data_IF_782179830068
#
_entry.id   IF_782179830068
#
_cell.length_a   1.000
_cell.length_b   1.000
_cell.length_c   1.000
_cell.angle_alpha   90.00
_cell.angle_beta   90.00
_cell.angle_gamma   90.00
#
_symmetry.space_group_name_H-M   'P 1'
#
loop_
_entity.id
_entity.type
_entity.pdbx_description
1 polymer ?
#
# COMPACT_ATOMS: atom_id res chain seq x y z
N UNK A 1 18.53 -12.16 -4.33
CA UNK A 1 17.49 -13.31 -4.32
C UNK A 1 16.17 -12.97 -4.18
N UNK A 2 15.11 -12.76 -5.09
CA UNK A 2 13.61 -12.20 -4.31
C UNK A 2 13.22 -13.49 -4.27
N UNK A 3 13.07 -13.81 -2.86
CA UNK A 3 12.61 -15.48 -1.94
C UNK A 3 11.61 -15.54 -2.40
N UNK A 4 10.08 -14.39 -2.77
CA UNK A 4 8.95 -14.31 -2.60
C UNK A 4 8.56 -14.75 -1.16
N UNK A 5 9.26 -14.86 -0.39
CA UNK A 5 9.00 -14.80 1.31
C UNK A 5 8.96 -13.54 2.01
N UNK A 6 7.76 -13.10 2.68
CA UNK A 6 8.14 -12.03 3.34
C UNK A 6 8.56 -11.78 4.61
N UNK A 7 9.24 -12.99 4.90
CA UNK A 7 9.74 -12.82 6.38
C UNK A 7 11.06 -12.52 6.04
N UNK A 8 11.75 -12.62 4.93
CA UNK A 8 13.25 -12.36 4.67
C UNK A 8 13.05 -10.65 3.50
N UNK A 9 11.78 -10.50 3.04
CA UNK A 9 11.72 -9.72 2.20
C UNK A 9 11.85 -8.31 3.05
N UNK A 10 12.06 -7.06 2.48
CA UNK A 10 12.24 -5.85 3.08
C UNK A 10 13.15 -5.86 4.44
N UNK A 11 13.91 -7.24 5.37
CA UNK A 11 14.81 -6.78 5.94
C UNK A 11 16.26 -6.84 5.64
N UNK A 12 16.65 -5.50 5.90
CA UNK A 12 17.77 -5.30 5.84
C UNK A 12 18.50 -4.06 7.07
N UNK A 13 19.66 -4.05 7.52
CA UNK A 13 20.36 -2.99 8.05
C UNK A 13 22.02 -3.03 7.58
N UNK A 14 22.24 -1.39 8.07
CA UNK A 14 23.60 -1.01 7.00
C UNK A 14 24.72 -1.90 7.93
N UNK A 15 25.68 -2.43 7.07
CA UNK A 15 26.62 -3.54 7.53
C UNK A 15 27.65 -2.93 8.73
N UNK A 16 27.63 -1.77 9.03
CA UNK A 16 28.05 -1.13 10.46
C UNK A 16 27.41 -1.42 11.58
N UNK A 17 26.21 -1.71 11.32
CA UNK A 17 25.07 -2.09 12.44
C UNK A 17 24.42 -3.66 12.40
N UNK A 18 25.49 -4.44 12.08
CA UNK A 18 24.94 -6.06 11.95
C UNK A 18 25.04 -6.39 13.62
N UNK A 19 26.12 -5.85 14.02
CA UNK A 19 26.32 -6.30 15.52
C UNK A 19 24.89 -6.01 16.70
N UNK A 20 24.55 -4.99 16.22
CA UNK A 20 22.90 -4.07 17.18
C UNK A 20 22.10 -5.30 16.61
N UNK A 21 21.54 -4.88 15.25
CA UNK A 21 20.88 -5.87 14.44
C UNK A 21 20.89 -7.14 15.33
N UNK A 22 22.23 -8.32 15.64
CA UNK A 22 21.84 -9.56 15.54
C UNK A 22 21.69 -9.54 17.14
N UNK A 23 21.84 -8.99 18.08
CA UNK A 23 21.50 -8.69 19.41
C UNK A 23 19.53 -7.90 19.75
N UNK A 24 19.57 -7.24 18.70
CA UNK A 24 17.90 -7.55 18.69
C UNK A 24 17.32 -8.30 18.47
N UNK A 25 17.97 -9.40 17.47
CA UNK A 25 17.16 -10.39 16.97
C UNK A 25 17.22 -11.65 18.18
N UNK A 26 18.43 -11.41 18.97
CA UNK A 26 18.32 -12.41 19.94
C UNK A 26 17.43 -12.23 21.41
N UNK A 27 17.42 -10.67 21.77
CA UNK A 27 16.35 -10.01 22.76
C UNK A 27 14.93 -10.40 22.19
N UNK A 28 14.82 -10.06 21.03
CA UNK A 28 13.54 -10.00 20.57
C UNK A 28 12.48 -11.40 20.15
N UNK A 29 13.86 -12.90 20.53
CA UNK A 29 13.76 -13.69 19.77
C UNK A 29 13.01 -14.40 18.87
N UNK A 30 13.47 -13.33 17.20
CA UNK A 30 12.99 -13.18 15.88
C UNK A 30 13.97 -14.45 14.97
N UNK A 31 15.06 -14.43 16.10
CA UNK A 31 16.57 -15.35 15.22
C UNK A 31 15.86 -15.47 13.48
N UNK A 32 16.40 -14.66 12.64
CA UNK A 32 16.04 -14.30 11.49
C UNK A 32 14.77 -14.40 10.50
N UNK A 33 13.49 -13.99 11.35
CA UNK A 33 12.10 -14.27 10.91
C UNK A 33 11.70 -12.84 11.76
N UNK A 34 11.04 -12.06 10.62
CA UNK A 34 10.17 -10.78 10.97
C UNK A 34 9.54 -11.13 12.48
N UNK A 35 9.66 -9.62 13.03
CA UNK A 35 9.04 -9.59 14.76
C UNK A 35 7.48 -9.65 13.80
N UNK A 36 6.81 -10.08 15.13
CA UNK A 36 5.20 -9.85 14.76
C UNK A 36 4.44 -8.69 14.42
N UNK A 37 4.93 -7.49 15.08
CA UNK A 37 4.36 -6.37 15.14
C UNK A 37 4.69 -6.15 13.49
N UNK A 38 5.65 -6.19 12.95
CA UNK A 38 6.20 -5.71 11.41
C UNK A 38 5.13 -5.74 10.90
N UNK A 39 4.17 -7.01 10.66
CA UNK A 39 3.03 -7.43 9.92
C UNK A 39 2.11 -6.14 9.86
N UNK A 40 1.55 -5.72 11.32
CA UNK A 40 0.75 -4.71 11.68
C UNK A 40 1.36 -3.35 11.15
N UNK A 41 2.46 -3.31 11.49
CA UNK A 41 2.72 -1.89 10.65
C UNK A 41 2.89 -1.81 9.17
N UNK A 42 3.39 -2.95 8.16
CA UNK A 42 3.22 -2.84 6.89
C UNK A 42 2.03 -2.92 6.46
N UNK A 43 0.83 -3.58 6.91
CA UNK A 43 -0.49 -3.57 6.75
C UNK A 43 -1.00 -1.90 6.79
N UNK A 44 -0.53 -1.60 8.05
CA UNK A 44 -0.78 0.16 8.09
C UNK A 44 -0.43 1.12 7.21
N UNK A 45 1.13 0.70 7.16
CA UNK A 45 1.59 1.39 6.02
C UNK A 45 0.83 1.35 4.40
N UNK A 46 0.53 -0.14 3.93
CA UNK A 46 0.02 -0.32 2.80
C UNK A 46 -1.53 -0.14 2.94
N UNK A 47 -2.18 0.47 3.59
CA UNK A 47 -3.47 0.84 3.93
C UNK A 47 -3.14 2.05 3.45
N UNK A 48 -2.59 2.93 4.32
CA UNK A 48 -2.07 4.33 4.10
C UNK A 48 -1.76 4.97 2.69
N UNK A 49 -0.59 4.61 2.55
CA UNK A 49 -0.17 4.97 0.93
C UNK A 49 -1.32 4.40 -0.38
N UNK A 50 -1.94 3.11 0.00
CA UNK A 50 -2.73 2.46 -1.89
C UNK A 50 -3.72 4.24 -1.00
N UNK A 51 -4.53 4.28 -0.29
CA UNK A 51 -5.85 4.71 -0.46
C UNK A 51 -5.45 6.36 -0.55
N UNK A 52 -4.16 6.47 0.09
CA UNK A 52 -3.73 8.41 -0.50
C UNK A 52 -3.23 8.25 -1.46
N UNK A 53 -2.61 7.66 -2.23
CA UNK A 53 -2.39 7.77 -3.71
C UNK A 53 -3.39 7.61 -4.61
N UNK A 54 -4.67 6.69 -4.14
CA UNK A 54 -6.15 6.92 -5.15
C UNK A 54 -6.77 8.38 -4.63
N UNK A 55 -6.52 9.10 -3.53
CA UNK A 55 -7.37 10.30 -3.39
C UNK A 55 -6.16 11.05 -3.83
N UNK A 56 -4.93 10.91 -3.95
CA UNK A 56 -4.21 12.24 -4.72
C UNK A 56 -4.00 12.01 -6.29
N UNK A 57 -4.31 10.94 -6.90
CA UNK A 57 -4.82 10.76 -8.02
C UNK A 57 -6.03 11.39 -8.39
N UNK A 58 -7.00 11.44 -8.06
CA UNK A 58 -8.17 12.05 -8.29
C UNK A 58 -7.89 13.31 -7.85
N UNK A 59 -7.26 13.87 -6.95
CA UNK A 59 -7.52 15.06 -6.43
C UNK A 59 -6.59 16.55 -7.88
N UNK A 60 -5.53 15.75 -8.16
CA UNK A 60 -4.67 15.70 -9.30
C UNK A 60 -5.01 15.65 -10.64
N UNK A 61 -6.49 14.84 -10.88
CA UNK A 61 -6.69 14.90 -12.08
C UNK A 61 -6.26 13.64 -13.00
N UNK A 62 -5.70 12.50 -12.23
CA UNK A 62 -4.69 11.56 -12.93
C UNK A 62 -5.89 10.59 -12.94
N UNK A 63 -6.87 10.40 -12.01
CA UNK A 63 -7.98 9.27 -11.98
C UNK A 63 -9.00 9.79 -12.00
N UNK A 64 -9.77 9.66 -12.99
CA UNK A 64 -10.94 10.23 -12.66
C UNK A 64 -12.45 9.30 -11.87
N UNK A 65 -13.54 9.77 -11.50
CA UNK A 65 -14.63 9.30 -10.44
C UNK A 65 -14.90 8.03 -11.39
N UNK A 66 -15.07 8.09 -12.89
CA UNK A 66 -15.82 6.90 -13.78
C UNK A 66 -14.86 6.07 -13.68
N UNK A 67 -13.61 5.80 -13.87
CA UNK A 67 -12.69 5.20 -13.86
C UNK A 67 -12.38 4.13 -12.98
N UNK A 68 -12.47 4.96 -11.67
CA UNK A 68 -12.55 4.76 -10.20
C UNK A 68 -13.69 3.31 -10.08
N UNK A 69 -14.74 4.12 -10.51
CA UNK A 69 -16.03 3.52 -10.59
C UNK A 69 -15.75 2.12 -11.18
N UNK A 70 -15.97 2.09 -12.57
CA UNK A 70 -15.64 1.03 -13.50
C UNK A 70 -14.75 -0.16 -12.89
N UNK A 71 -13.61 0.24 -12.55
CA UNK A 71 -12.66 -1.03 -11.74
C UNK A 71 -13.44 -1.55 -10.98
N UNK A 72 -14.27 -0.23 -10.04
CA UNK A 72 -14.34 -1.17 -8.54
C UNK A 72 -15.62 -2.12 -8.90
N UNK A 73 -16.55 -1.62 -10.26
CA UNK A 73 -17.43 -2.66 -10.72
C UNK A 73 -17.06 -4.04 -11.49
N UNK A 74 -15.88 -4.00 -12.09
CA UNK A 74 -15.29 -5.62 -12.46
C UNK A 74 -14.72 -6.06 -11.40
N UNK A 75 -14.04 -5.82 -10.34
CA UNK A 75 -13.71 -6.24 -8.88
C UNK A 75 -14.94 -6.56 -8.56
N UNK A 76 -16.02 -6.21 -8.20
CA UNK A 76 -17.47 -6.54 -7.75
C UNK A 76 -18.13 -7.69 -8.35
N UNK A 77 -17.68 -7.85 -9.80
CA UNK A 77 -18.50 -8.84 -10.50
C UNK A 77 -17.48 -10.02 -10.67
N UNK A 78 -16.49 -9.55 -10.01
CA UNK A 78 -15.80 -11.45 -9.70
C UNK A 78 -15.49 -11.49 -8.26
N UNK A 79 -16.74 -11.23 -7.09
CA UNK A 79 -17.22 -11.68 -6.09
C UNK A 79 -18.77 -11.89 -6.06
N UNK A 80 -19.71 -12.44 -7.54
CA UNK A 80 -20.73 -12.84 -7.16
C UNK A 80 -21.57 -13.71 -6.25
N UNK A 81 -20.29 -14.61 -5.02
CA UNK A 81 -21.39 -15.48 -4.69
C UNK A 81 -21.62 -15.14 -3.33
N UNK A 82 -20.85 -14.02 -2.86
CA UNK A 82 -20.67 -14.21 -1.27
C UNK A 82 -21.79 -12.15 -1.21
N UNK A 83 -23.04 -12.39 -0.95
CA UNK A 83 -23.83 -11.75 -0.62
C UNK A 83 -23.63 -10.35 0.39
N UNK A 84 -22.76 -10.75 1.42
CA UNK A 84 -22.83 -9.92 2.82
C UNK A 84 -21.67 -9.50 2.81
N UNK A 85 -20.45 -8.71 1.96
CA UNK A 85 -19.56 -8.89 1.47
C UNK A 85 -19.68 -6.77 1.05
N UNK A 86 -18.84 -6.21 1.81
CA UNK A 86 -18.65 -4.84 1.65
C UNK A 86 -18.25 -4.94 -0.08
N UNK A 87 -19.37 -3.63 -0.63
CA UNK A 87 -19.44 -3.69 -2.42
C UNK A 87 -18.71 -2.45 -2.33
N UNK A 88 -17.74 -2.12 -2.58
CA UNK A 88 -17.07 -0.70 -2.58
C UNK A 88 -17.56 0.32 -4.05
N UNK A 89 -17.52 -0.53 -5.29
CA UNK A 89 -18.44 0.14 -6.44
C UNK A 89 -20.07 0.55 -5.55
N UNK A 90 -20.61 0.05 -5.64
CA UNK A 90 -22.22 0.44 -5.19
C UNK A 90 -22.14 1.37 -3.78
N UNK A 91 -21.21 1.47 -2.42
CA UNK A 91 -20.95 2.60 -1.98
C UNK A 91 -20.35 3.52 -2.36
N UNK A 92 -19.54 3.70 -3.13
CA UNK A 92 -18.87 4.60 -4.38
C UNK A 92 -20.24 5.39 -4.86
N UNK A 93 -21.10 4.94 -5.63
CA UNK A 93 -22.21 5.44 -6.21
C UNK A 93 -22.92 5.87 -5.21
N UNK A 94 -23.54 5.12 -3.87
CA UNK A 94 -24.00 5.72 -2.95
C UNK A 94 -23.85 6.79 -2.31
N UNK A 95 -22.63 7.16 -2.28
CA UNK A 95 -21.59 8.28 -1.48
C UNK A 95 -21.84 9.85 -2.88
N UNK A 96 -21.88 9.47 -4.01
CA UNK A 96 -21.93 10.06 -5.11
C UNK A 96 -23.68 10.45 -4.68
N UNK A 97 -24.25 9.53 -5.29
CA UNK A 97 -25.90 10.44 -4.90
C UNK A 97 -25.93 11.26 -4.14
N UNK A 98 -25.74 10.85 -2.50
CA UNK A 98 -25.86 11.14 -1.16
C UNK A 98 -24.90 13.01 -1.28
N UNK A 99 -23.77 13.49 -2.24
CA UNK A 99 -23.29 14.27 -2.37
C UNK A 99 -24.63 15.44 -3.32
N UNK A 100 -25.14 14.61 -4.07
CA UNK A 100 -26.06 15.91 -5.39
C UNK A 100 -27.05 15.52 -4.16
N UNK A 101 -27.61 14.78 -3.35
CA UNK A 101 -29.16 14.92 -2.38
C UNK A 101 -28.52 16.38 -1.53
N UNK A 102 -27.33 16.38 -1.33
CA UNK A 102 -27.02 17.80 -0.10
C UNK A 102 -26.66 18.72 -0.90
N UNK A 103 -26.31 18.70 -2.34
CA UNK A 103 -26.22 19.65 -3.16
C UNK A 103 -24.42 20.51 -2.86
N UNK A 104 -23.54 19.40 -2.69
CA UNK A 104 -22.28 19.79 -2.56
C UNK A 104 -21.76 20.04 -3.97
N UNK A 105 -20.88 21.09 -3.66
CA UNK A 105 -20.38 21.36 -5.02
C UNK A 105 -19.84 20.82 -5.86
N UNK A 106 -18.63 19.68 -5.28
CA UNK A 106 -18.73 18.41 -5.95
C UNK A 106 -18.57 17.31 -5.40
N UNK A 107 -19.69 16.65 -5.87
CA UNK A 107 -20.22 15.97 -5.90
C UNK A 107 -19.13 14.42 -6.01
N UNK A 108 -18.42 14.23 -7.02
CA UNK A 108 -17.58 12.94 -7.47
C UNK A 108 -16.33 13.27 -6.34
N UNK A 109 -16.00 14.52 -5.66
CA UNK A 109 -14.69 14.64 -4.94
C UNK A 109 -15.56 14.19 -3.27
N UNK A 110 -16.61 14.68 -3.14
CA UNK A 110 -16.96 14.68 -1.96
C UNK A 110 -17.16 12.91 -1.91
N UNK A 111 -17.62 12.08 -3.00
CA UNK A 111 -17.76 10.75 -2.65
C UNK A 111 -16.55 10.26 -2.67
N UNK A 112 -15.62 9.97 -3.72
CA UNK A 112 -14.22 9.59 -3.29
C UNK A 112 -13.50 9.70 -2.16
N UNK A 113 -13.23 10.95 -1.62
CA UNK A 113 -12.50 11.22 0.09
C UNK A 113 -13.75 10.20 0.57
N UNK A 114 -15.04 10.51 1.13
CA UNK A 114 -15.92 9.89 1.94
C UNK A 114 -15.41 8.08 2.17
N UNK A 115 -15.55 7.82 0.43
CA UNK A 115 -15.33 6.42 0.37
C UNK A 115 -13.51 5.55 0.74
N UNK A 116 -13.24 6.81 0.26
CA UNK A 116 -11.27 6.53 0.84
C UNK A 116 -11.37 6.20 2.49
N UNK A 117 -12.30 6.96 3.12
CA UNK A 117 -12.17 6.51 4.99
C UNK A 117 -12.94 5.26 4.57
N UNK A 118 -14.32 4.67 4.15
CA UNK A 118 -14.86 3.74 4.22
C UNK A 118 -14.63 2.33 3.73
N UNK A 119 -13.16 2.33 3.35
CA UNK A 119 -12.08 1.67 2.61
C UNK A 119 -11.17 1.31 3.91
N UNK A 120 -10.73 2.31 4.08
CA UNK A 120 -9.61 2.26 5.39
C UNK A 120 -10.83 1.54 6.75
N UNK A 121 -11.71 1.80 7.02
CA UNK A 121 -12.36 1.12 8.37
C UNK A 121 -12.19 -0.78 7.60
N UNK A 122 -12.48 -0.78 5.95
CA UNK A 122 -12.98 -1.85 6.10
C UNK A 122 -11.75 -2.66 5.97
N UNK A 123 -10.64 -2.90 5.33
CA UNK A 123 -9.22 -2.92 5.23
C UNK A 123 -8.68 -3.15 6.50
N UNK A 124 -8.89 -2.12 7.08
CA UNK A 124 -7.95 -2.46 8.62
C UNK A 124 -9.05 -3.44 9.50
N UNK A 125 -10.27 -3.62 9.30
CA UNK A 125 -10.75 -4.87 9.91
C UNK A 125 -10.17 -6.12 9.18
N UNK A 126 -10.18 -6.49 8.00
CA UNK A 126 -9.40 -7.20 7.27
C UNK A 126 -8.22 -7.71 7.49
N UNK A 127 -6.99 -6.80 7.83
CA UNK A 127 -5.67 -6.92 7.95
C UNK A 127 -5.73 -7.31 9.87
N UNK A 128 -6.54 -6.86 10.64
CA UNK A 128 -6.67 -7.59 12.16
C UNK A 128 -7.47 -8.46 11.88
N UNK A 129 -8.31 -9.34 10.12
CA UNK A 129 -8.54 -10.61 10.40
C UNK A 129 -7.96 -11.63 10.41
N UNK A 130 -6.73 -10.96 9.21
CA UNK A 130 -5.92 -11.66 8.43
C UNK A 130 -4.79 -11.97 10.07
N UNK A 131 -4.05 -10.86 10.37
CA UNK A 131 -3.48 -11.18 12.00
C UNK A 131 -4.09 -11.97 13.14
N UNK A 132 -5.40 -11.86 13.29
CA UNK A 132 -5.81 -12.92 14.57
C UNK A 132 -6.37 -14.52 14.29
N UNK A 133 -6.35 -14.73 12.69
CA UNK A 133 -6.51 -15.92 12.22
C UNK A 133 -5.25 -16.48 12.20
N UNK A 134 -4.30 -15.86 11.82
CA UNK A 134 -2.77 -16.35 11.40
C UNK A 134 -2.03 -16.34 12.72
N UNK A 135 -2.42 -15.99 13.83
CA UNK A 135 -1.81 -15.88 15.19
C UNK A 135 -0.64 -16.38 15.68
N UNK A 136 -1.04 -17.78 15.58
CA UNK A 136 0.04 -19.00 15.90
C UNK A 136 0.95 -18.91 14.91
N UNK A 137 1.06 -19.10 13.78
CA UNK A 137 2.17 -19.47 12.65
C UNK A 137 2.82 -18.03 12.19
N UNK A 138 2.12 -16.77 12.91
CA UNK A 138 2.78 -15.15 13.13
C UNK A 138 3.68 -15.62 14.13
N UNK A 139 3.58 -15.85 15.44
CA UNK A 139 4.46 -16.08 16.57
C UNK A 139 5.10 -16.90 16.40
N UNK A 140 4.90 -18.08 15.41
CA UNK A 140 6.40 -19.17 15.50
C UNK A 140 7.41 -18.65 14.43
N UNK A 141 7.16 -17.39 13.36
CA UNK A 141 7.69 -17.07 12.35
C UNK A 141 7.39 -18.57 11.12
N UNK A 142 6.33 -18.62 11.13
CA UNK A 142 6.07 -19.39 10.04
C UNK A 142 5.02 -18.64 8.85
N UNK A 143 4.47 -17.70 9.45
CA UNK A 143 3.82 -16.98 8.12
C UNK A 143 4.27 -16.40 7.11
N UNK A 144 4.44 -16.68 6.11
CA UNK A 144 4.64 -16.00 4.85
C UNK A 144 4.32 -15.01 3.67
N UNK A 145 2.59 -14.23 4.22
CA UNK A 145 1.63 -13.99 3.17
C UNK A 145 2.19 -12.55 4.12
N UNK A 146 1.34 -11.63 3.69
CA UNK A 146 0.98 -10.36 4.18
C UNK A 146 -0.61 -10.68 4.90
N UNK A 147 -0.94 -9.27 5.79
CA UNK A 147 -1.76 -9.59 6.36
C UNK A 147 -3.48 -9.56 5.78
N UNK A 148 -3.52 -9.17 4.68
CA UNK A 148 -4.56 -9.37 3.70
C UNK A 148 -5.24 -10.65 2.74
N UNK A 149 -3.80 -11.50 2.72
CA UNK A 149 -3.62 -12.14 1.83
C UNK A 149 -4.47 -13.71 2.26
N UNK A 150 -5.49 -14.41 1.40
CA UNK A 150 -6.89 -14.70 1.65
C UNK A 150 -8.00 -14.27 2.52
N UNK A 151 -7.75 -12.43 2.54
CA UNK A 151 -9.29 -12.19 3.14
C UNK A 151 -10.05 -11.40 2.22
N UNK A 152 -10.91 -10.96 2.34
CA UNK A 152 -11.71 -10.41 1.41
C UNK A 152 -11.56 -8.71 0.84
N UNK A 153 -10.54 -8.19 1.53
CA UNK A 153 -10.02 -7.37 0.41
C UNK A 153 -8.75 -7.22 -0.29
N UNK A 154 -7.95 -8.87 -0.33
CA UNK A 154 -6.75 -9.12 -1.00
C UNK A 154 -6.89 -8.23 -2.34
N UNK A 155 -8.03 -8.84 -3.01
CA UNK A 155 -7.96 -7.67 -4.58
C UNK A 155 -8.42 -6.62 -4.44
N UNK A 156 -9.33 -6.26 -3.62
CA UNK A 156 -8.98 -4.71 -3.27
C UNK A 156 -8.20 -4.09 -3.18
N UNK A 157 -7.10 -4.24 -2.33
CA UNK A 157 -5.58 -3.78 -1.88
C UNK A 157 -4.99 -3.98 -2.73
N UNK A 158 -4.99 -4.91 -3.81
CA UNK A 158 -4.06 -5.30 -5.45
C UNK A 158 -4.64 -4.31 -6.20
N UNK A 159 -6.19 -3.92 -6.41
CA UNK A 159 -6.48 -3.21 -7.32
C UNK A 159 -6.22 -1.69 -6.98
N UNK A 160 -6.07 -0.97 -5.88
CA UNK A 160 -5.74 0.25 -5.44
C UNK A 160 -4.13 0.28 -5.69
N UNK A 161 -3.21 -0.47 -5.33
CA UNK A 161 -2.01 -0.57 -6.30
C UNK A 161 -1.75 -0.14 -7.41
N UNK A 162 -2.36 -1.10 -8.07
CA UNK A 162 -2.42 -1.12 -9.78
C UNK A 162 -3.07 -0.13 -10.19
N UNK A 163 -3.99 0.57 -10.11
CA UNK A 163 -4.49 1.85 -10.23
C UNK A 163 -2.99 3.27 -9.73
N UNK A 164 -3.06 2.84 -8.73
CA UNK A 164 -1.78 4.02 -8.18
C UNK A 164 -0.61 3.81 -9.70
N UNK A 165 -0.33 2.58 -9.44
CA UNK A 165 0.86 2.47 -10.82
C UNK A 165 0.55 2.93 -12.09
N UNK A 166 -0.58 2.43 -13.04
CA UNK A 166 -0.80 2.61 -13.85
C UNK A 166 -1.29 4.07 -14.42
N UNK A 167 -2.28 4.65 -13.18
CA UNK A 167 -2.35 6.24 -13.43
C UNK A 167 -1.40 7.39 -12.80
N UNK A 168 -0.75 6.83 -11.94
CA UNK A 168 0.17 8.25 -11.46
C UNK A 168 1.62 8.02 -11.23
N UNK A 169 2.16 6.26 -11.34
CA UNK A 169 3.82 6.44 -10.77
C UNK A 169 4.25 5.92 -12.77
N UNK A 170 3.38 5.73 -13.67
CA UNK A 170 3.47 5.81 -14.53
C UNK A 170 3.13 6.91 -16.04
N UNK A 171 2.81 7.71 -15.24
CA UNK A 171 2.59 8.91 -15.77
C UNK A 171 3.37 9.89 -16.48
N UNK A 172 3.61 10.69 -17.45
CA UNK A 172 4.71 11.59 -18.02
C UNK A 172 5.31 12.86 -17.25
N UNK A 173 4.43 13.15 -16.14
CA UNK A 173 5.09 14.13 -15.35
C UNK A 173 6.17 13.20 -14.03
N UNK A 174 5.47 12.14 -13.81
CA UNK A 174 6.56 11.89 -13.02
C UNK A 174 7.58 11.14 -13.19
N UNK A 175 7.47 10.70 -14.48
CA UNK A 175 8.65 9.78 -15.14
C UNK A 175 9.59 11.01 -15.50
N UNK A 176 8.93 12.46 -15.85
CA UNK A 176 9.78 13.23 -16.08
C UNK A 176 11.02 14.02 -14.82
N UNK A 177 9.78 13.88 -13.65
CA UNK A 177 10.70 14.03 -12.72
C UNK A 177 11.84 12.78 -11.99
N UNK A 178 11.64 11.59 -12.45
CA UNK A 178 12.52 10.65 -11.70
C UNK A 178 13.91 10.80 -12.56
N UNK A 179 13.34 10.76 -14.02
CA UNK A 179 15.02 10.78 -14.63
C UNK A 179 15.43 12.31 -14.51
N UNK A 180 15.15 13.29 -14.46
CA UNK A 180 15.57 14.27 -13.60
C UNK A 180 16.31 14.12 -12.43
N UNK A 181 15.77 13.77 -10.97
CA UNK A 181 15.89 13.27 -10.17
C UNK A 181 17.31 12.24 -10.16
N UNK A 182 16.91 11.56 -11.11
CA UNK A 182 18.16 10.41 -11.00
C UNK A 182 19.66 10.67 -11.75
N UNK A 183 19.53 11.65 -12.57
CA UNK A 183 20.67 12.54 -13.28
C UNK A 183 21.24 13.55 -12.06
N UNK A 184 20.78 13.95 -11.45
CA UNK A 184 21.05 14.81 -10.26
C UNK A 184 21.63 14.08 -9.11
N UNK A 185 20.84 13.20 -8.40
CA UNK A 185 21.25 11.89 -7.49
C UNK A 185 22.96 11.39 -8.07
N UNK A 186 23.07 11.11 -9.64
CA UNK A 186 24.32 10.76 -9.86
C UNK A 186 25.37 11.71 -9.66
N UNK A 187 24.90 12.78 -10.35
CA UNK A 187 25.83 13.85 -10.70
C UNK A 187 26.32 14.44 -9.25
N UNK A 188 25.52 14.57 -8.08
CA UNK A 188 25.86 14.67 -6.83
C UNK A 188 26.90 13.43 -6.11
N UNK A 189 26.31 12.62 -6.34
CA UNK A 189 27.20 11.03 -6.11
C UNK A 189 28.86 11.17 -6.80
N UNK A 190 28.75 10.99 -7.86
CA UNK A 190 29.87 11.67 -8.78
C UNK A 190 31.12 12.50 -7.39
N UNK A 191 30.26 13.77 -7.50
CA UNK A 191 31.08 14.95 -7.17
C UNK A 191 31.50 14.40 -5.52
N UNK A 192 31.02 13.97 -4.20
CA UNK A 192 31.12 13.79 -3.44
C UNK A 192 32.39 12.47 -3.17
N UNK A 193 32.02 11.09 -4.50
CA UNK A 193 33.08 10.55 -4.14
C UNK A 193 34.46 10.42 -4.52
N UNK A 194 33.92 11.32 -5.80
CA UNK A 194 35.29 12.08 -6.58
C UNK A 194 36.28 13.09 -5.45
N UNK A 195 35.78 13.46 -4.59
CA UNK A 195 36.13 14.33 -3.31
C UNK A 195 36.72 14.27 -2.26
N UNK A 196 35.63 13.07 -1.72
CA UNK A 196 36.53 11.75 -0.55
C UNK A 196 37.75 10.91 -1.31
N UNK A 197 37.91 10.82 -2.45
CA UNK A 197 38.71 9.58 -2.92
C UNK A 197 40.02 10.67 -3.40
N UNK A 198 39.52 12.33 -3.46
CA UNK A 198 40.92 13.11 -3.61
C UNK A 198 41.61 14.28 -2.65
N UNK A 199 40.54 13.47 -1.11
CA UNK A 199 41.13 14.30 -0.27
C UNK A 199 41.42 13.45 1.13
N UNK A 200 41.67 12.22 0.69
CA UNK A 200 41.85 11.15 1.65
C UNK A 200 43.12 11.05 1.56
#
# INVERSE_FOLDING_TARGET
MDSGDIKTRKMGYYLADEKMFREIERETGTNGCRHPLTFILEAADDIAYKTADIEDAFVKGYLSYHTLLEELKELQMMYHQETNIFRPADKLEELYFRGKEMHVANPEEYAVKNWIIRVQGFVINCATYGFTSNYDAIMKGEYKYDLFHGTYCERLMQLLGDLAYREVFTSEPIYRMEVTESVMLSDLLDKFMTAIIKYD
#
